data_IF_754004968631
#
_entry.id   IF_754004968631
#
_cell.length_a   1.000
_cell.length_b   1.000
_cell.length_c   1.000
_cell.angle_alpha   90.00
_cell.angle_beta   90.00
_cell.angle_gamma   90.00
#
_symmetry.space_group_name_H-M   'P 1'
#
loop_
_entity.id
_entity.type
_entity.pdbx_description
1 polymer ?
#
# COMPACT_ATOMS: atom_id res chain seq x y z
N UNK A 1 -16.62 -8.39 20.20
CA UNK A 1 -16.20 -9.37 19.46
C UNK A 1 -14.46 -10.01 19.67
N UNK A 2 -14.55 -11.27 18.76
CA UNK A 2 -13.35 -11.50 18.69
C UNK A 2 -13.18 -11.51 17.29
N UNK A 3 -11.68 -11.11 17.62
CA UNK A 3 -10.29 -10.79 16.18
C UNK A 3 -9.07 -11.95 16.07
N UNK A 4 -9.64 -12.76 14.86
CA UNK A 4 -8.81 -14.32 15.17
C UNK A 4 -7.68 -13.86 14.14
N UNK A 5 -6.79 -14.20 13.60
CA UNK A 5 -5.51 -14.40 12.92
C UNK A 5 -5.92 -15.78 11.83
N UNK A 6 -5.93 -15.60 10.93
CA UNK A 6 -5.73 -16.77 9.87
C UNK A 6 -5.32 -17.96 10.22
N UNK A 7 -3.86 -17.69 9.91
CA UNK A 7 -2.49 -18.43 10.55
C UNK A 7 -2.00 -18.81 11.78
N UNK A 8 -2.12 -17.46 12.53
CA UNK A 8 -2.22 -18.10 13.99
C UNK A 8 -2.42 -17.70 15.69
N UNK A 9 -2.52 -18.78 16.39
CA UNK A 9 -3.81 -18.42 17.13
C UNK A 9 -3.88 -17.30 18.16
N UNK A 10 -3.18 -16.48 17.49
CA UNK A 10 -3.79 -14.98 18.35
C UNK A 10 -5.01 -14.85 18.12
N UNK A 11 -5.69 -14.10 19.22
CA UNK A 11 -6.66 -12.81 18.91
C UNK A 11 -6.87 -12.66 20.32
N UNK A 12 -7.87 -11.16 20.33
CA UNK A 12 -8.16 -10.74 21.01
C UNK A 12 -9.61 -9.88 20.95
N UNK A 13 -10.20 -9.24 21.92
CA UNK A 13 -11.27 -9.34 22.12
C UNK A 13 -11.70 -7.44 21.93
N UNK A 14 -12.59 -6.88 20.67
CA UNK A 14 -12.48 -5.77 20.66
C UNK A 14 -13.90 -5.32 20.74
N UNK A 15 -14.51 -4.10 21.50
CA UNK A 15 -16.03 -3.63 20.80
C UNK A 15 -16.17 -3.87 19.80
N UNK A 16 -17.42 -4.56 19.14
CA UNK A 16 -17.83 -3.92 17.41
C UNK A 16 -17.39 -2.61 16.96
N UNK A 17 -18.02 -1.64 17.78
CA UNK A 17 -18.01 -0.46 17.40
C UNK A 17 -16.29 0.14 16.69
N UNK A 18 -15.91 -0.11 18.24
CA UNK A 18 -14.30 0.21 18.09
C UNK A 18 -13.60 -0.60 17.16
N UNK A 19 -14.20 -1.74 16.89
CA UNK A 19 -13.75 -2.73 15.87
C UNK A 19 -13.75 -2.09 14.33
N UNK A 20 -14.86 -1.46 14.17
CA UNK A 20 -15.44 -0.87 12.91
C UNK A 20 -14.46 0.53 12.87
N UNK A 21 -14.52 1.21 13.84
CA UNK A 21 -13.27 2.74 13.43
C UNK A 21 -11.78 2.03 13.14
N UNK A 22 -11.19 1.17 13.88
CA UNK A 22 -9.90 0.77 14.27
C UNK A 22 -9.61 0.35 12.10
N UNK A 23 -10.95 -0.67 11.76
CA UNK A 23 -10.65 -0.77 10.78
C UNK A 23 -11.14 0.13 9.34
N UNK A 24 -12.08 1.17 9.12
CA UNK A 24 -11.75 2.50 9.30
C UNK A 24 -10.23 2.85 8.79
N UNK A 25 -10.23 2.94 9.76
CA UNK A 25 -8.99 3.83 9.50
C UNK A 25 -7.28 3.19 9.02
N UNK A 26 -7.74 1.66 9.52
CA UNK A 26 -6.29 0.82 8.79
C UNK A 26 -6.54 1.66 7.34
N UNK A 27 -8.25 1.29 6.84
CA UNK A 27 -8.65 1.40 5.79
C UNK A 27 -8.04 2.76 4.44
N UNK A 28 -8.50 3.84 5.58
CA UNK A 28 -7.96 5.25 4.99
C UNK A 28 -6.56 5.74 5.32
N UNK A 29 -5.74 5.08 5.94
CA UNK A 29 -3.93 4.91 6.03
C UNK A 29 -3.66 4.11 4.69
N UNK A 30 -3.96 2.79 4.64
CA UNK A 30 -3.23 2.25 3.33
C UNK A 30 -4.09 2.80 2.01
N UNK A 31 -5.34 3.88 1.88
CA UNK A 31 -5.55 4.15 0.60
C UNK A 31 -4.72 5.66 0.20
N UNK A 32 -4.64 6.17 1.47
CA UNK A 32 -3.23 7.02 1.28
C UNK A 32 -1.93 6.82 0.68
N UNK A 33 -1.49 5.33 1.59
CA UNK A 33 -0.14 4.64 1.01
C UNK A 33 -0.40 4.80 -0.78
N UNK A 34 -1.27 4.51 -0.95
CA UNK A 34 -1.64 3.69 -2.55
C UNK A 34 -1.39 5.06 -3.16
N UNK A 35 -2.03 6.20 -2.66
CA UNK A 35 -1.99 7.74 -3.39
C UNK A 35 -0.51 8.11 -3.41
N UNK A 36 0.38 7.88 -2.30
CA UNK A 36 1.83 8.46 -2.24
C UNK A 36 2.28 7.43 -2.98
N UNK A 37 2.58 6.30 -3.17
CA UNK A 37 3.00 5.37 -4.09
C UNK A 37 2.67 5.81 -5.36
N UNK A 38 1.61 6.26 -6.07
CA UNK A 38 1.47 6.47 -7.10
C UNK A 38 1.99 7.95 -7.56
N UNK A 39 1.74 8.69 -6.78
CA UNK A 39 2.14 10.03 -6.93
C UNK A 39 3.95 9.96 -7.09
N UNK A 40 4.70 8.80 -6.13
CA UNK A 40 5.81 8.87 -6.58
C UNK A 40 5.83 8.33 -7.73
N UNK A 41 5.75 7.44 -8.68
CA UNK A 41 5.67 6.72 -9.74
C UNK A 41 5.61 7.82 -10.70
N UNK A 42 4.65 9.11 -10.38
CA UNK A 42 4.23 9.60 -11.53
C UNK A 42 5.69 10.69 -11.64
N UNK A 43 5.84 10.98 -11.13
CA UNK A 43 7.24 11.80 -10.03
C UNK A 43 8.62 11.24 -10.98
N UNK A 44 8.44 10.00 -10.84
CA UNK A 44 9.69 9.13 -11.98
C UNK A 44 9.55 9.48 -13.22
N UNK A 45 8.19 8.92 -13.33
CA UNK A 45 7.73 9.01 -14.93
C UNK A 45 7.51 10.23 -15.48
N UNK A 46 7.48 11.15 -14.98
CA UNK A 46 7.86 12.68 -15.55
C UNK A 46 9.11 12.93 -15.78
N UNK A 47 9.99 13.13 -14.79
CA UNK A 47 11.63 13.18 -14.81
C UNK A 47 11.95 12.22 -15.77
N UNK A 48 12.04 10.74 -15.81
CA UNK A 48 12.44 10.16 -17.21
C UNK A 48 12.06 10.72 -18.70
N UNK A 49 10.99 11.17 -18.63
CA UNK A 49 10.01 11.82 -19.88
C UNK A 49 10.89 13.16 -20.67
N UNK A 50 11.20 13.86 -19.35
CA UNK A 50 11.97 15.22 -19.41
C UNK A 50 13.93 15.00 -19.65
N UNK A 51 14.13 13.84 -19.16
CA UNK A 51 15.17 13.62 -19.54
C UNK A 51 15.51 13.26 -20.79
N UNK A 52 14.46 12.30 -21.02
CA UNK A 52 14.62 11.60 -22.80
C UNK A 52 14.44 12.89 -23.81
N UNK A 53 13.19 14.05 -23.64
CA UNK A 53 13.02 14.52 -24.29
C UNK A 53 14.20 15.77 -24.55
N UNK A 54 15.08 15.77 -23.50
CA UNK A 54 16.44 16.76 -23.36
C UNK A 54 17.16 16.01 -24.35
N UNK A 55 17.58 14.59 -24.16
CA UNK A 55 18.60 13.96 -24.71
C UNK A 55 18.28 14.26 -26.37
N UNK A 56 16.78 13.56 -26.90
CA UNK A 56 16.25 13.82 -28.00
C UNK A 56 16.73 14.99 -28.85
N UNK A 57 16.62 16.09 -28.16
CA UNK A 57 17.01 17.71 -28.38
C UNK A 57 18.13 17.88 -28.71
N UNK A 58 19.26 17.12 -27.94
CA UNK A 58 20.64 17.63 -28.50
C UNK A 58 20.69 17.34 -29.62
N UNK A 59 21.99 17.84 -30.36
CA UNK A 59 22.21 17.72 -31.71
C UNK A 59 23.24 16.41 -31.71
N UNK A 60 23.71 15.21 -33.14
CA UNK A 60 24.35 14.40 -33.76
C UNK A 60 25.47 14.55 -32.48
N UNK A 61 26.21 15.37 -32.42
CA UNK A 61 27.63 16.33 -31.49
C UNK A 61 27.77 15.94 -30.02
N UNK A 62 26.24 16.69 -29.66
CA UNK A 62 26.10 16.71 -28.35
C UNK A 62 25.97 15.47 -27.74
N UNK A 63 25.09 14.44 -28.29
CA UNK A 63 24.57 13.51 -27.92
C UNK A 63 25.72 12.36 -27.79
N UNK A 64 26.78 12.35 -28.63
CA UNK A 64 28.17 11.96 -28.84
C UNK A 64 29.30 12.53 -27.47
N UNK A 65 28.85 13.52 -27.20
CA UNK A 65 29.49 13.59 -25.52
C UNK A 65 29.00 13.64 -24.22
N UNK A 66 27.74 13.37 -24.72
CA UNK A 66 26.74 12.82 -23.30
C UNK A 66 26.75 11.55 -23.16
N UNK A 67 27.28 11.22 -21.94
CA UNK A 67 27.47 9.40 -21.70
C UNK A 67 26.00 9.26 -21.40
N UNK A 68 25.75 8.38 -21.93
CA UNK A 68 24.22 8.22 -21.87
C UNK A 68 24.09 7.32 -20.73
N UNK A 69 23.25 6.44 -19.23
CA UNK A 69 23.78 5.24 -18.78
C UNK A 69 23.60 4.04 -19.59
N UNK A 70 23.96 2.84 -19.22
CA UNK A 70 24.14 1.73 -19.76
C UNK A 70 22.08 1.14 -19.55
N UNK A 71 21.74 0.80 -20.50
CA UNK A 71 20.57 0.34 -20.89
C UNK A 71 20.04 -0.53 -20.12
N UNK A 72 20.98 -1.55 -19.13
CA UNK A 72 20.78 -1.91 -18.44
C UNK A 72 20.30 -1.33 -16.75
N UNK A 73 20.93 0.14 -16.36
CA UNK A 73 20.99 0.44 -15.34
C UNK A 73 19.73 1.34 -15.40
N UNK A 74 18.99 1.37 -16.55
CA UNK A 74 17.55 2.06 -16.98
C UNK A 74 16.54 0.99 -16.69
N UNK A 75 16.49 -0.42 -17.08
CA UNK A 75 15.50 -1.17 -17.17
C UNK A 75 15.69 -1.24 -15.25
N UNK A 76 16.44 -1.55 -14.86
CA UNK A 76 17.13 -1.84 -13.14
C UNK A 76 15.90 -0.83 -12.39
N UNK A 77 16.63 0.55 -12.92
CA UNK A 77 16.06 1.34 -12.21
C UNK A 77 14.15 2.00 -12.37
N UNK A 78 14.00 1.10 -13.40
CA UNK A 78 12.33 1.12 -13.73
C UNK A 78 11.61 0.17 -13.29
N UNK A 79 12.16 -1.20 -12.98
CA UNK A 79 11.80 -2.05 -11.95
C UNK A 79 11.09 -2.04 -10.52
N UNK A 80 12.43 -0.92 -9.98
CA UNK A 80 12.47 -0.82 -8.82
C UNK A 80 11.55 0.48 -8.51
N UNK A 81 11.54 1.53 -9.22
CA UNK A 81 11.27 2.64 -9.08
C UNK A 81 9.20 2.26 -9.55
N UNK A 82 9.03 1.50 -10.45
CA UNK A 82 7.54 1.10 -11.11
C UNK A 82 6.91 0.09 -10.62
N UNK A 83 7.94 -1.07 -11.27
CA UNK A 83 7.36 -2.07 -11.30
C UNK A 83 7.00 -2.59 -9.64
N UNK A 84 7.90 -2.67 -8.89
CA UNK A 84 7.90 -3.32 -7.41
C UNK A 84 6.90 -2.65 -6.69
N UNK A 85 6.82 -1.44 -7.01
CA UNK A 85 5.87 0.31 -6.46
C UNK A 85 4.75 -0.28 -6.59
N UNK A 86 4.09 -0.95 -8.30
CA UNK A 86 2.58 -1.32 -8.61
C UNK A 86 2.26 -2.45 -8.09
N UNK A 87 3.40 -3.20 -7.80
CA UNK A 87 2.60 -4.88 -7.01
C UNK A 87 2.37 -4.28 -5.57
N UNK A 88 3.79 -3.59 -4.94
CA UNK A 88 2.82 -3.12 -3.34
C UNK A 88 1.76 -2.40 -3.42
N UNK A 89 1.40 -1.69 -4.70
CA UNK A 89 -0.40 -1.13 -4.43
C UNK A 89 -0.86 -2.24 -4.75
N UNK A 90 -1.27 -3.19 -5.70
CA UNK A 90 -1.82 -4.85 -5.50
C UNK A 90 -1.88 -5.36 -4.10
N UNK A 91 -0.81 -5.23 -3.36
CA UNK A 91 -1.30 -6.42 -2.08
C UNK A 91 -1.80 -5.36 -1.45
N UNK A 92 -1.67 -3.60 -1.24
CA UNK A 92 -2.64 -2.52 -0.35
C UNK A 92 -4.15 -2.28 -1.11
N UNK A 93 -4.20 -3.12 -1.92
CA UNK A 93 -5.87 -3.01 -2.58
C UNK A 93 -6.54 -4.53 -2.37
N UNK A 94 -5.58 -5.23 -2.26
CA UNK A 94 -5.75 -6.56 -1.57
C UNK A 94 -6.12 -6.20 0.04
N UNK A 95 -5.78 -5.86 0.66
CA UNK A 95 -6.09 -5.64 2.10
C UNK A 95 -7.20 -4.79 2.44
N UNK A 96 -6.94 -3.85 1.48
CA UNK A 96 -8.14 -2.75 1.32
C UNK A 96 -9.33 -3.44 0.97
N UNK A 97 -9.83 -4.40 0.14
CA UNK A 97 -10.85 -5.40 -0.20
C UNK A 97 -11.30 -5.85 0.71
N UNK A 98 -10.21 -7.09 1.61
CA UNK A 98 -10.78 -7.55 3.10
C UNK A 98 -10.65 -6.67 4.27
N UNK A 99 -10.34 -5.52 4.37
CA UNK A 99 -11.46 -5.02 5.09
C UNK A 99 -12.23 -4.27 4.96
N UNK A 100 -12.94 -4.25 3.44
CA UNK A 100 -14.03 -4.09 3.20
C UNK A 100 -15.04 -4.77 3.14
N UNK A 101 -14.72 -6.14 3.02
CA UNK A 101 -15.48 -7.47 3.09
C UNK A 101 -15.77 -7.72 4.43
N UNK A 102 -15.04 -7.54 5.78
CA UNK A 102 -15.18 -7.52 6.90
C UNK A 102 -16.36 -6.22 7.32
N UNK A 103 -15.78 -5.21 7.00
CA UNK A 103 -16.45 -4.23 7.30
C UNK A 103 -18.03 -4.35 7.29
N UNK A 104 -18.41 -5.12 5.74
CA UNK A 104 -19.94 -4.98 5.83
C UNK A 104 -20.42 -6.31 6.54
N UNK A 105 -19.64 -7.23 6.83
CA UNK A 105 -19.73 -8.57 7.29
C UNK A 105 -20.56 -7.90 9.00
N UNK A 106 -19.71 -6.84 10.10
CA UNK A 106 -19.87 -6.52 10.85
C UNK A 106 -21.15 -5.37 10.68
N UNK A 107 -21.60 -4.61 9.56
CA UNK A 107 -22.67 -3.77 9.48
C UNK A 107 -23.70 -4.65 9.22
N UNK A 108 -23.54 -5.60 8.36
CA UNK A 108 -24.60 -6.81 8.64
C UNK A 108 -24.94 -7.56 9.53
N UNK A 109 -24.47 -7.81 10.71
CA UNK A 109 -24.36 -8.35 11.71
C UNK A 109 -23.64 -7.98 12.53
N UNK A 110 -24.81 -6.78 12.98
CA UNK A 110 -23.66 -6.23 14.47
C UNK A 110 -23.54 -7.38 15.85
N UNK A 111 -24.54 -8.90 15.47
CA UNK A 111 -24.27 -9.55 16.50
C UNK A 111 -23.17 -10.60 16.25
N UNK A 112 -22.32 -10.39 15.32
CA UNK A 112 -21.43 -11.29 14.59
C UNK A 112 -20.15 -11.29 15.86
N UNK A 113 -19.82 -12.14 15.99
CA UNK A 113 -19.26 -12.56 17.44
C UNK A 113 -17.85 -12.84 17.48
N UNK A 114 -17.32 -12.95 16.19
CA UNK A 114 -15.82 -13.41 15.69
C UNK A 114 -15.80 -13.38 13.78
N UNK A 115 -14.52 -12.36 13.94
CA UNK A 115 -14.18 -11.79 12.75
C UNK A 115 -12.61 -12.25 12.27
N UNK A 116 -12.27 -13.09 11.42
CA UNK A 116 -11.00 -13.56 10.92
C UNK A 116 -9.96 -12.42 9.79
N UNK A 117 -8.82 -12.21 10.14
CA UNK A 117 -8.21 -11.43 9.41
C UNK A 117 -6.75 -11.86 9.10
N UNK A 118 -6.57 -11.63 8.22
CA UNK A 118 -5.04 -12.47 7.76
C UNK A 118 -3.88 -11.49 8.46
N UNK A 119 -2.87 -12.11 8.28
CA UNK A 119 -1.60 -11.66 9.70
C UNK A 119 -1.38 -10.16 9.57
N UNK A 120 -1.71 -9.92 8.35
CA UNK A 120 -1.01 -8.56 8.22
C UNK A 120 -2.08 -7.23 8.48
N UNK A 121 -3.46 -7.62 8.49
CA UNK A 121 -4.16 -6.90 8.89
C UNK A 121 -4.46 -7.07 10.51
N UNK A 122 -4.16 -8.03 10.90
CA UNK A 122 -4.04 -8.58 12.34
C UNK A 122 -3.11 -8.04 13.30
N UNK A 123 -1.94 -7.86 12.97
CA UNK A 123 -1.17 -6.62 13.40
C UNK A 123 -1.25 -5.41 13.42
N UNK A 124 -1.81 -5.03 11.90
CA UNK A 124 -2.97 -3.69 12.01
C UNK A 124 -3.60 -3.08 13.00
N UNK A 125 -4.25 -3.44 13.02
CA UNK A 125 -5.28 -3.31 14.06
C UNK A 125 -4.73 -3.72 15.66
N UNK A 126 -3.71 -5.08 15.91
CA UNK A 126 -3.05 -4.83 17.17
C UNK A 126 -2.18 -3.64 17.36
N UNK A 127 -1.70 -2.99 16.27
CA UNK A 127 -0.87 -1.96 16.60
C UNK A 127 -1.87 -0.50 16.89
N UNK A 128 -3.30 -0.69 16.11
CA UNK A 128 -3.97 0.68 16.55
C UNK A 128 -4.70 0.55 18.14
N UNK A 129 -5.15 -0.70 18.22
CA UNK A 129 -5.11 -0.87 19.57
C UNK A 129 -4.14 -0.36 20.86
N UNK A 130 -3.21 -0.89 20.57
CA UNK A 130 -2.06 -0.44 21.72
C UNK A 130 -1.59 1.02 21.38
N UNK A 131 -2.11 1.32 20.55
CA UNK A 131 -2.24 2.99 20.66
C UNK A 131 -2.98 4.12 21.01
N UNK A 132 -4.48 3.51 21.12
CA UNK A 132 -5.48 3.78 21.80
C UNK A 132 -5.17 4.00 23.41
N UNK A 133 -4.27 2.55 24.13
CA UNK A 133 -4.01 1.90 25.01
C UNK A 133 -3.20 3.27 25.81
N UNK A 134 -2.76 4.05 25.11
CA UNK A 134 -1.44 5.04 25.76
C UNK A 134 -2.18 5.96 25.37
N UNK A 135 -3.07 6.63 25.25
CA UNK A 135 -3.90 7.81 25.43
C UNK A 135 -4.15 8.18 26.43
#
# INVERSE_FOLDING_TARGET
MIVRGELNDDHFQVPSPDLAKILYRIREDRLKEIEEIKHKINQYEKKKRAEEAFYQSLSPVRKFFASRPPSHHQAVEYIVHVKERIKLIDVLKKQCRELDDVLELIEADPGHKEVVLSTALLEGVNRYRKWGDLS
#
